data_IF_341111180594
#
_entry.id   IF_341111180594
#
_cell.length_a   1.000
_cell.length_b   1.000
_cell.length_c   1.000
_cell.angle_alpha   90.00
_cell.angle_beta   90.00
_cell.angle_gamma   90.00
#
_symmetry.space_group_name_H-M   'P 1'
#
loop_
_entity.id
_entity.type
_entity.pdbx_description
1 polymer ?
#
# COMPACT_ATOMS: atom_id res chain seq x y z
N UNK A 1 -4.08 16.05 6.00
CA UNK A 1 -3.90 14.66 7.18
C UNK A 1 -2.64 15.09 7.55
N UNK A 2 -2.01 14.63 8.62
CA UNK A 2 -0.83 14.44 9.30
C UNK A 2 -0.11 13.16 9.37
N UNK A 3 1.06 13.14 9.68
CA UNK A 3 2.01 11.81 9.73
C UNK A 3 1.37 11.37 11.05
N UNK A 4 1.15 12.05 12.04
CA UNK A 4 0.30 11.74 13.18
C UNK A 4 -0.35 10.76 13.30
N UNK A 5 -1.71 10.51 12.62
CA UNK A 5 -2.58 9.64 12.29
C UNK A 5 -2.11 8.42 12.36
N UNK A 6 -0.90 8.04 11.40
CA UNK A 6 -0.76 6.37 11.24
C UNK A 6 0.18 5.85 12.74
N UNK A 7 0.91 7.27 13.55
CA UNK A 7 1.50 6.65 14.13
C UNK A 7 0.58 6.55 15.35
N UNK A 8 -0.40 7.60 15.28
CA UNK A 8 -1.21 7.04 16.50
C UNK A 8 -2.18 5.86 16.80
N UNK A 9 -2.42 4.85 15.16
CA UNK A 9 -2.78 3.75 15.25
C UNK A 9 -2.19 2.70 15.16
N UNK A 10 -1.08 2.69 16.16
CA UNK A 10 -0.16 1.72 16.75
C UNK A 10 -0.05 0.67 16.02
N UNK A 11 0.55 0.60 15.11
CA UNK A 11 0.69 0.01 13.95
C UNK A 11 2.22 -0.38 13.94
N UNK A 12 2.46 -1.72 13.21
CA UNK A 12 4.14 -1.84 13.24
C UNK A 12 4.57 -1.12 12.44
N UNK A 13 5.92 -0.96 12.59
CA UNK A 13 7.06 0.01 12.00
C UNK A 13 6.85 -0.73 10.52
N UNK A 14 6.38 -1.96 10.00
CA UNK A 14 6.75 -2.70 8.65
C UNK A 14 5.40 -1.97 8.09
N UNK A 15 4.05 -1.85 9.00
CA UNK A 15 2.96 -1.11 8.36
C UNK A 15 3.27 0.40 7.52
N UNK A 16 3.51 0.51 8.53
CA UNK A 16 3.94 2.36 8.50
C UNK A 16 4.92 2.91 7.37
N UNK A 17 5.81 1.95 7.29
CA UNK A 17 7.07 2.09 6.27
C UNK A 17 6.00 1.80 4.82
N UNK A 18 5.41 0.72 4.66
CA UNK A 18 4.78 0.50 3.43
C UNK A 18 3.44 1.71 3.30
N UNK A 19 3.07 1.89 4.14
CA UNK A 19 1.82 3.17 4.10
C UNK A 19 3.02 4.22 3.50
N UNK A 20 3.81 4.97 4.21
CA UNK A 20 4.66 5.76 3.66
C UNK A 20 5.37 5.69 2.44
N UNK A 21 5.45 4.56 1.95
CA UNK A 21 6.04 4.08 0.55
C UNK A 21 4.69 4.33 -0.45
N UNK A 22 4.20 3.65 -0.17
CA UNK A 22 2.72 4.16 -1.50
C UNK A 22 2.45 5.70 -1.19
N UNK A 23 2.18 6.48 -0.32
CA UNK A 23 1.56 7.59 -0.49
C UNK A 23 2.81 8.43 -1.12
N UNK A 24 4.46 7.82 -0.87
CA UNK A 24 4.85 9.13 -1.96
C UNK A 24 5.09 8.73 -3.20
N UNK A 25 4.67 7.22 -3.39
CA UNK A 25 4.54 6.83 -5.11
C UNK A 25 2.52 7.58 -5.31
N UNK A 26 1.65 7.70 -4.61
CA UNK A 26 0.73 7.98 -4.96
C UNK A 26 0.88 9.29 -6.38
N UNK A 27 0.18 9.58 -6.95
CA UNK A 27 -0.31 10.57 -7.53
C UNK A 27 -1.13 11.61 -7.04
N UNK A 28 -1.55 12.49 -7.97
CA UNK A 28 -2.21 13.64 -7.67
C UNK A 28 -3.75 13.62 -6.88
N UNK A 29 -3.93 11.85 -7.32
CA UNK A 29 -5.57 11.61 -7.20
C UNK A 29 -5.07 10.51 -5.92
N UNK A 30 -4.17 10.38 -5.46
CA UNK A 30 -3.85 9.44 -3.97
C UNK A 30 -3.76 8.19 -4.51
N UNK A 31 -3.44 7.62 -5.87
CA UNK A 31 -3.41 6.19 -6.29
C UNK A 31 -2.24 5.67 -6.62
N UNK A 32 -1.61 5.06 -6.20
CA UNK A 32 -0.53 4.03 -6.85
C UNK A 32 -0.65 2.81 -7.18
N UNK A 33 0.24 2.50 -8.02
CA UNK A 33 0.01 0.86 -7.87
C UNK A 33 1.51 -0.05 -8.32
N UNK A 34 2.26 0.06 -7.52
CA UNK A 34 3.62 -0.72 -7.18
C UNK A 34 3.28 -2.19 -7.31
N UNK A 35 4.69 -2.90 -8.32
CA UNK A 35 4.09 -4.06 -7.53
C UNK A 35 4.56 -4.82 -6.37
N UNK A 36 3.82 -5.69 -5.49
CA UNK A 36 4.17 -6.07 -4.24
C UNK A 36 6.15 -6.38 -4.07
N UNK A 37 6.12 -7.18 -5.38
CA UNK A 37 7.46 -7.70 -5.18
C UNK A 37 8.75 -6.40 -5.43
N UNK A 38 8.12 -5.54 -5.69
CA UNK A 38 9.00 -4.13 -6.10
C UNK A 38 9.28 -3.66 -4.42
N UNK A 39 7.56 -3.66 -3.58
CA UNK A 39 7.61 -2.78 -2.88
C UNK A 39 8.78 -3.52 -1.14
N UNK A 40 8.42 -5.21 -1.77
CA UNK A 40 9.34 -5.79 -0.98
C UNK A 40 10.92 -5.69 -0.55
N UNK A 41 11.34 -5.31 -2.02
CA UNK A 41 12.81 -4.94 -2.80
C UNK A 41 13.08 -3.90 -2.11
N UNK A 42 12.51 -2.51 -2.43
CA UNK A 42 13.14 -1.38 -1.63
C UNK A 42 13.18 -1.26 -0.57
N UNK A 43 11.78 -1.77 0.34
CA UNK A 43 11.98 -1.83 1.63
C UNK A 43 12.57 -2.88 2.69
N UNK A 44 13.60 -3.62 1.91
CA UNK A 44 14.17 -5.06 1.94
C UNK A 44 13.28 -5.95 2.75
N UNK A 45 12.02 -5.88 2.73
CA UNK A 45 11.00 -6.99 3.60
C UNK A 45 10.69 -8.11 2.75
N UNK A 46 10.06 -8.95 3.37
CA UNK A 46 9.29 -10.18 2.29
C UNK A 46 7.89 -9.79 1.82
N UNK A 47 7.72 -10.47 1.05
CA UNK A 47 6.30 -10.48 -0.15
C UNK A 47 5.64 -10.30 1.06
N UNK A 48 5.49 -11.83 2.02
CA UNK A 48 4.55 -11.98 2.81
C UNK A 48 4.48 -10.89 4.05
N UNK A 49 5.56 -10.61 4.41
CA UNK A 49 5.39 -9.36 5.04
C UNK A 49 4.88 -7.64 4.27
N UNK A 50 4.62 -7.65 3.12
CA UNK A 50 4.40 -6.39 2.88
C UNK A 50 3.25 -6.70 2.95
N UNK A 51 2.48 -8.11 2.17
CA UNK A 51 0.73 -8.58 2.04
C UNK A 51 0.71 -7.83 3.60
N UNK A 52 1.00 -8.45 4.25
CA UNK A 52 0.43 -8.13 5.60
C UNK A 52 -0.17 -6.67 6.17
N UNK A 53 1.37 -6.10 5.93
CA UNK A 53 1.23 -4.67 6.58
C UNK A 53 0.02 -4.10 5.36
N UNK A 54 -0.06 -4.53 4.08
CA UNK A 54 -0.74 -3.73 2.92
C UNK A 54 -2.67 -3.81 3.68
N UNK A 55 -2.94 -5.39 4.13
CA UNK A 55 -3.27 -5.87 4.76
C UNK A 55 -3.88 -4.95 6.21
N UNK A 56 -3.21 -4.89 6.63
CA UNK A 56 -3.47 -3.83 8.25
C UNK A 56 -3.68 -2.66 7.77
N UNK A 57 -3.24 -2.32 6.74
CA UNK A 57 -3.34 -0.33 7.03
C UNK A 57 -4.87 -0.75 6.06
N UNK A 58 -5.48 -1.71 5.36
CA UNK A 58 -6.44 -1.66 4.72
C UNK A 58 -7.65 -1.96 5.76
N UNK A 59 -7.38 -2.63 6.35
CA UNK A 59 -8.31 -2.91 7.97
C UNK A 59 -8.60 -1.72 8.96
N UNK A 60 -7.51 -0.94 8.55
CA UNK A 60 -7.65 0.34 9.21
C UNK A 60 -7.62 1.29 8.63
N UNK A 61 -8.31 1.50 7.85
CA UNK A 61 -8.85 2.78 6.41
C UNK A 61 -8.08 3.34 5.97
N UNK A 62 -6.87 3.61 5.95
CA UNK A 62 -5.36 4.37 5.46
C UNK A 62 -5.51 3.92 4.07
N UNK A 63 -5.23 2.62 3.35
CA UNK A 63 -5.22 2.61 1.92
C UNK A 63 -6.67 1.45 1.72
N UNK A 64 -7.08 1.99 -0.15
CA UNK A 64 -8.01 0.80 -0.59
C UNK A 64 -7.60 0.33 -1.57
N UNK A 65 -7.61 -0.87 -1.44
CA UNK A 65 -7.07 -2.22 -2.53
C UNK A 65 -7.99 -2.39 -3.61
N UNK A 66 -7.34 -1.97 -4.69
CA UNK A 66 -8.33 -2.29 -5.99
C UNK A 66 -7.85 -3.17 -6.84
N UNK A 67 -8.36 -3.96 -7.57
CA UNK A 67 -8.09 -4.88 -8.95
C UNK A 67 -8.15 -4.17 -10.11
N UNK A 68 -7.17 -4.38 -10.74
CA UNK A 68 -7.55 -3.44 -12.10
C UNK A 68 -7.82 -5.01 -13.43
N UNK A 69 -8.77 -5.10 -13.79
CA UNK A 69 -9.19 -6.39 -14.68
C UNK A 69 -8.30 -5.74 -16.23
N UNK A 70 -7.54 -6.23 -17.02
CA UNK A 70 -7.73 -6.20 -18.73
C UNK A 70 -8.35 -6.98 -19.22
N UNK A 71 -8.98 -6.21 -20.22
CA UNK A 71 -9.94 -6.98 -21.39
C UNK A 71 -9.26 -8.25 -22.00
N UNK A 72 -8.16 -8.60 -22.13
CA UNK A 72 -7.51 -9.21 -22.91
C UNK A 72 -7.12 -10.13 -22.04
N UNK A 73 -7.27 -10.44 -20.73
CA UNK A 73 -6.89 -11.67 -20.49
C UNK A 73 -5.82 -11.30 -19.82
N UNK A 74 -4.56 -10.21 -19.39
CA UNK A 74 -3.57 -10.11 -19.06
C UNK A 74 -3.84 -10.27 -17.62
N UNK A 75 -2.70 -10.12 -16.57
CA UNK A 75 -2.56 -9.72 -15.64
C UNK A 75 -2.92 -9.04 -14.73
N UNK A 76 -3.88 -9.09 -14.29
CA UNK A 76 -4.28 -7.71 -13.06
C UNK A 76 -3.63 -7.17 -12.40
N UNK A 77 -3.12 -5.72 -12.40
CA UNK A 77 -2.33 -4.42 -11.51
C UNK A 77 -3.52 -4.57 -10.07
N UNK A 78 -2.64 -4.17 -8.75
CA UNK A 78 -3.19 -3.94 -7.97
C UNK A 78 -3.20 -2.64 -7.49
N UNK A 79 -3.80 -1.47 -7.65
CA UNK A 79 -3.88 -0.56 -7.47
C UNK A 79 -4.32 -0.02 -5.88
N UNK A 80 -3.31 0.79 -5.66
CA UNK A 80 -3.65 1.51 -3.82
C UNK A 80 -3.94 2.86 -4.07
N UNK A 81 -4.81 2.61 -3.25
CA UNK A 81 -5.63 4.33 -3.20
C UNK A 81 -5.28 5.04 -1.43
N UNK A 82 -5.03 5.71 -1.36
CA UNK A 82 -4.88 6.23 -0.17
C UNK A 82 -5.64 6.90 0.63
N UNK A 83 -6.02 6.74 1.64
CA UNK A 83 -7.87 7.32 2.10
C UNK A 83 -7.30 8.12 3.00
N UNK A 84 -6.16 7.73 3.97
CA UNK A 84 -5.75 9.08 4.85
C UNK A 84 -4.15 9.60 5.00
#
# INVERSE_FOLDING_TARGET
MSKKEIYEAELPHRDVAVYLYLKNRANKEGTCYPAIGTIARELHLSVSTVKRAISDLEENGFIRKKQRWRDNGGRSSLLFEIIR
#
